data_IF_259714819479
#
_entry.id   IF_259714819479
#
_cell.length_a   1.000
_cell.length_b   1.000
_cell.length_c   1.000
_cell.angle_alpha   90.00
_cell.angle_beta   90.00
_cell.angle_gamma   90.00
#
_symmetry.space_group_name_H-M   'P 1'
#
loop_
_entity.id
_entity.type
_entity.pdbx_description
1 polymer ?
#
# COMPACT_ATOMS: atom_id res chain seq x y z
N UNK A 1 -0.80 31.39 16.60
CA UNK A 1 -0.21 29.89 17.69
C UNK A 1 1.04 29.85 17.07
N UNK A 2 1.56 29.81 17.72
CA UNK A 2 3.22 29.67 17.76
C UNK A 2 3.39 27.79 17.38
N UNK A 3 3.85 27.46 16.16
CA UNK A 3 4.27 25.80 16.02
C UNK A 3 4.92 25.60 17.15
N UNK A 4 4.70 24.70 18.41
CA UNK A 4 5.48 23.92 18.85
C UNK A 4 7.04 23.60 18.06
N UNK A 5 7.99 23.69 18.02
CA UNK A 5 8.64 22.89 17.77
C UNK A 5 9.35 21.44 18.42
N UNK A 6 8.55 20.06 17.80
CA UNK A 6 8.92 19.35 18.23
C UNK A 6 10.47 19.41 18.53
N UNK A 7 11.62 18.80 19.78
CA UNK A 7 12.47 18.52 20.23
C UNK A 7 12.94 17.57 19.34
N UNK A 8 14.02 17.39 18.37
CA UNK A 8 14.58 16.24 17.63
C UNK A 8 14.73 15.28 18.71
N UNK A 9 14.70 13.89 18.32
CA UNK A 9 14.70 13.03 19.27
C UNK A 9 16.26 12.35 19.69
N UNK A 10 16.72 12.07 20.99
CA UNK A 10 17.98 12.25 21.31
C UNK A 10 18.14 10.83 20.41
N UNK A 11 19.61 11.26 19.94
CA UNK A 11 19.84 10.01 19.54
C UNK A 11 20.14 9.04 20.06
N UNK A 12 18.84 7.79 20.55
CA UNK A 12 18.88 7.00 20.92
C UNK A 12 20.01 5.84 20.05
N UNK A 13 21.29 5.58 21.21
CA UNK A 13 22.30 4.65 20.43
C UNK A 13 21.72 3.00 20.35
N UNK A 14 21.78 2.64 19.62
CA UNK A 14 20.74 1.35 19.45
C UNK A 14 21.33 0.51 20.73
N UNK A 15 20.92 0.08 21.49
CA UNK A 15 20.75 -1.03 22.26
C UNK A 15 21.52 -2.54 21.18
N UNK A 16 22.22 -3.08 21.62
CA UNK A 16 22.52 -4.66 20.56
C UNK A 16 21.68 -5.70 21.52
N UNK A 17 20.54 -5.66 20.65
CA UNK A 17 19.53 -6.66 21.00
C UNK A 17 19.44 -7.81 20.14
N UNK A 18 19.72 -8.59 20.69
CA UNK A 18 19.87 -10.12 20.83
C UNK A 18 19.59 -10.84 18.75
N UNK A 19 20.45 -11.50 18.35
CA UNK A 19 20.67 -11.74 17.34
C UNK A 19 19.32 -12.76 17.17
N UNK A 20 18.39 -12.21 16.23
CA UNK A 20 17.29 -13.32 16.05
C UNK A 20 18.23 -14.92 14.98
N UNK A 21 17.60 -15.67 15.27
CA UNK A 21 18.07 -16.89 13.83
C UNK A 21 17.29 -16.44 12.54
N UNK A 22 16.53 -15.59 12.47
CA UNK A 22 15.86 -15.09 11.04
C UNK A 22 15.84 -13.60 11.00
N UNK A 23 15.88 -13.09 9.76
CA UNK A 23 15.25 -12.25 9.24
C UNK A 23 13.61 -11.91 9.42
N UNK A 24 12.92 -11.19 10.14
CA UNK A 24 11.73 -10.53 10.51
C UNK A 24 11.38 -9.45 9.05
N UNK A 25 10.50 -9.78 7.97
CA UNK A 25 9.96 -8.95 7.09
C UNK A 25 8.55 -9.15 7.38
N UNK A 26 8.01 -7.65 7.36
CA UNK A 26 6.53 -7.19 7.46
C UNK A 26 6.05 -6.84 6.03
N UNK A 27 5.00 -7.24 5.70
CA UNK A 27 4.19 -6.22 4.61
C UNK A 27 3.03 -5.65 5.56
N UNK A 28 2.55 -4.67 4.65
CA UNK A 28 1.27 -4.32 5.20
C UNK A 28 0.92 -3.14 4.52
N UNK A 29 0.00 -3.21 3.43
CA UNK A 29 -0.83 -1.86 3.31
C UNK A 29 -1.70 -1.37 4.27
N UNK A 30 -1.23 0.11 4.21
CA UNK A 30 -1.85 0.96 5.30
C UNK A 30 -3.37 1.52 5.24
N UNK A 31 -3.39 1.36 3.68
CA UNK A 31 -4.67 2.23 3.74
C UNK A 31 -4.72 3.40 4.29
N UNK A 32 -3.90 4.78 4.00
CA UNK A 32 -3.84 5.38 4.56
C UNK A 32 -4.31 5.54 5.73
N UNK A 33 -3.88 4.95 6.60
CA UNK A 33 -4.00 5.46 7.93
C UNK A 33 -5.64 4.91 8.74
N UNK A 34 -6.78 4.54 7.89
CA UNK A 34 -7.75 4.64 7.82
C UNK A 34 -8.08 3.03 8.89
N UNK A 35 -9.06 3.27 9.99
CA UNK A 35 -8.93 2.07 10.68
C UNK A 35 -10.27 1.49 9.91
N UNK A 36 -10.33 -0.09 10.00
CA UNK A 36 -11.46 -0.91 9.53
C UNK A 36 -12.83 -0.25 9.67
N UNK A 37 -13.07 0.23 10.83
CA UNK A 37 -14.35 0.95 11.06
C UNK A 37 -14.85 2.10 10.10
N UNK A 38 -13.59 2.80 9.66
CA UNK A 38 -13.93 4.08 8.97
C UNK A 38 -13.50 5.26 10.31
N UNK A 39 -13.13 6.85 9.66
CA UNK A 39 -13.43 7.76 11.03
C UNK A 39 -14.25 7.85 11.53
N UNK A 40 -14.46 7.37 12.81
CA UNK A 40 -15.82 8.23 13.72
C UNK A 40 -15.52 9.77 13.70
N UNK A 41 -15.58 10.12 12.18
CA UNK A 41 -16.14 11.77 12.51
C UNK A 41 -17.03 11.98 13.04
N UNK A 42 -17.54 12.96 13.53
CA UNK A 42 -18.80 13.13 14.27
C UNK A 42 -19.07 14.37 12.96
N UNK A 43 -18.71 15.35 12.14
CA UNK A 43 -19.04 15.79 10.68
C UNK A 43 -19.68 14.54 9.44
N UNK A 44 -19.33 13.15 9.25
CA UNK A 44 -20.04 12.53 9.00
C UNK A 44 -21.25 12.13 9.47
N UNK A 45 -21.45 11.88 10.89
CA UNK A 45 -22.58 11.39 11.33
C UNK A 45 -24.00 12.43 11.04
N UNK A 46 -23.55 14.23 11.01
CA UNK A 46 -24.75 14.96 10.64
C UNK A 46 -25.07 14.83 8.97
N UNK A 47 -24.20 13.52 7.97
CA UNK A 47 -24.62 13.81 6.64
C UNK A 47 -24.91 11.80 6.26
N UNK A 48 -24.70 11.26 7.34
CA UNK A 48 -25.70 9.76 6.64
C UNK A 48 -26.86 10.29 7.25
N UNK A 49 -27.76 10.54 6.08
CA UNK A 49 -29.03 9.74 6.12
C UNK A 49 -29.16 8.55 6.68
N UNK A 50 -30.24 8.22 7.30
CA UNK A 50 -30.68 6.65 7.51
C UNK A 50 -30.48 5.93 6.20
N UNK A 51 -30.41 4.18 6.34
CA UNK A 51 -29.84 3.82 5.28
C UNK A 51 -31.00 3.38 4.98
N UNK A 52 -32.12 3.70 4.28
CA UNK A 52 -33.66 3.41 3.35
C UNK A 52 -34.16 5.02 2.70
N UNK A 53 -33.44 5.81 2.39
CA UNK A 53 -34.21 6.67 1.05
C UNK A 53 -33.26 6.93 -0.06
N UNK A 54 -34.17 6.60 -0.82
CA UNK A 54 -33.62 7.38 -2.51
C UNK A 54 -33.30 8.39 -2.80
N UNK A 55 -31.51 8.27 -3.06
CA UNK A 55 -30.83 10.15 -2.55
C UNK A 55 -31.11 10.27 -4.00
N UNK A 56 -31.99 11.62 -3.98
CA UNK A 56 -31.73 12.56 -5.76
C UNK A 56 -30.41 12.77 -6.05
N UNK A 57 -30.72 12.87 -7.27
CA UNK A 57 -29.11 13.65 -7.43
C UNK A 57 -28.64 15.15 -7.31
N UNK A 58 -29.73 15.92 -6.64
CA UNK A 58 -29.17 16.68 -5.85
C UNK A 58 -28.39 16.46 -4.47
N UNK A 59 -29.08 15.28 -4.13
CA UNK A 59 -28.41 15.38 -2.38
C UNK A 59 -26.88 14.64 -3.22
N UNK A 60 -26.84 13.85 -3.60
CA UNK A 60 -25.49 13.17 -4.50
C UNK A 60 -24.70 14.41 -4.53
N UNK A 61 -25.06 15.39 -5.44
CA UNK A 61 -23.94 16.53 -6.04
C UNK A 61 -23.67 17.24 -4.21
N UNK A 62 -24.30 17.76 -3.19
CA UNK A 62 -24.23 18.17 -1.96
C UNK A 62 -23.72 17.18 -1.24
N UNK A 63 -23.53 15.93 -1.21
CA UNK A 63 -22.58 15.02 -0.68
C UNK A 63 -21.32 15.11 -1.49
N UNK A 64 -21.36 15.27 -2.93
CA UNK A 64 -19.98 15.50 -3.24
C UNK A 64 -18.92 16.36 -2.84
N UNK A 65 -19.98 17.93 -3.04
CA UNK A 65 -19.00 19.17 -2.91
C UNK A 65 -19.02 19.08 -1.38
N UNK A 66 -19.83 18.60 -0.36
CA UNK A 66 -19.24 18.53 1.37
C UNK A 66 -18.06 17.41 1.38
N UNK A 67 -18.05 16.44 0.66
CA UNK A 67 -17.04 15.25 0.55
C UNK A 67 -15.66 16.18 -0.11
N UNK A 68 -15.70 17.69 -0.77
CA UNK A 68 -14.65 18.42 -1.18
C UNK A 68 -14.68 19.63 -0.22
N UNK A 69 -15.68 19.95 0.47
CA UNK A 69 -15.65 20.29 1.74
C UNK A 69 -15.73 20.06 3.16
N UNK A 70 -14.69 18.67 3.26
CA UNK A 70 -14.62 17.86 4.49
C UNK A 70 -14.70 18.89 5.56
N UNK A 71 -14.45 17.88 6.79
CA UNK A 71 -14.37 18.29 8.49
C UNK A 71 -14.05 19.83 8.40
N UNK A 72 -14.89 20.44 9.35
CA UNK A 72 -14.80 21.61 9.95
C UNK A 72 -13.73 21.59 10.49
N UNK A 73 -12.64 20.83 11.26
CA UNK A 73 -11.44 21.17 11.72
C UNK A 73 -10.72 19.90 11.32
N UNK A 74 -9.54 20.37 10.27
CA UNK A 74 -8.16 19.93 10.39
C UNK A 74 -7.56 18.62 11.35
N UNK A 75 -7.57 19.24 12.64
CA UNK A 75 -7.06 19.26 13.83
C UNK A 75 -8.09 17.56 14.47
N UNK A 76 -9.44 17.67 14.12
CA UNK A 76 -9.73 15.75 15.01
C UNK A 76 -9.45 15.03 13.91
N UNK A 77 -9.32 15.11 12.96
CA UNK A 77 -8.77 13.87 12.09
C UNK A 77 -7.59 13.78 11.86
N UNK A 78 -6.33 14.58 12.57
CA UNK A 78 -4.96 14.53 12.38
C UNK A 78 -4.95 13.80 13.93
N UNK A 79 -5.51 14.26 15.09
CA UNK A 79 -5.62 13.59 16.74
C UNK A 79 -5.70 12.02 16.25
N UNK A 80 -6.94 11.35 15.59
CA UNK A 80 -7.54 9.95 15.52
C UNK A 80 -6.14 9.53 14.70
N UNK A 81 -5.94 10.31 13.28
CA UNK A 81 -4.94 9.45 12.17
C UNK A 81 -3.61 9.10 13.28
N UNK A 82 -3.40 10.37 14.26
CA UNK A 82 -2.17 10.23 14.92
C UNK A 82 -2.16 8.64 15.88
N UNK A 83 -3.48 9.14 16.45
CA UNK A 83 -3.70 8.02 17.85
C UNK A 83 -3.55 6.70 17.26
N UNK A 84 -4.57 6.25 15.94
CA UNK A 84 -4.78 5.13 15.77
C UNK A 84 -2.99 4.56 14.68
N UNK A 85 -1.96 5.43 14.54
CA UNK A 85 -0.83 4.98 13.71
C UNK A 85 0.22 4.50 15.00
N UNK A 86 0.16 5.59 16.41
CA UNK A 86 0.56 5.20 17.93
C UNK A 86 0.29 3.97 18.26
N UNK A 87 -1.33 3.59 18.06
CA UNK A 87 -1.34 2.39 18.61
C UNK A 87 -0.99 1.12 17.76
N UNK A 88 -0.78 1.16 16.23
CA UNK A 88 0.14 0.51 15.27
C UNK A 88 1.42 0.57 15.80
N UNK A 89 2.08 1.53 15.85
CA UNK A 89 3.48 1.27 16.44
C UNK A 89 3.48 0.69 17.32
N UNK A 90 2.71 0.45 18.45
CA UNK A 90 2.92 -0.66 19.65
C UNK A 90 2.90 -1.70 19.47
N UNK A 91 1.91 -2.20 18.48
CA UNK A 91 2.07 -3.56 17.94
C UNK A 91 3.24 -3.88 17.21
N UNK A 92 3.89 -2.97 16.33
CA UNK A 92 4.66 -3.49 15.72
C UNK A 92 5.91 -3.03 16.40
N UNK A 93 6.11 -2.13 17.74
CA UNK A 93 7.90 -2.52 18.82
C UNK A 93 7.26 -3.55 19.00
N UNK A 94 6.64 -4.01 19.63
CA UNK A 94 6.34 -5.96 20.46
C UNK A 94 6.96 -6.75 19.48
N UNK A 95 6.22 -6.69 18.16
CA UNK A 95 6.65 -7.74 16.90
C UNK A 95 8.14 -7.57 16.79
N UNK A 96 8.82 -6.51 16.92
CA UNK A 96 10.17 -6.27 16.62
C UNK A 96 10.96 -6.37 15.31
N UNK A 97 10.15 -6.20 14.04
CA UNK A 97 10.51 -6.48 12.55
C UNK A 97 11.48 -5.50 12.31
N UNK A 98 12.57 -6.75 11.46
CA UNK A 98 14.13 -5.93 10.56
C UNK A 98 13.59 -4.98 10.10
N UNK A 99 12.52 -5.46 8.88
CA UNK A 99 11.83 -4.39 7.89
C UNK A 99 10.84 -4.48 8.00
N UNK A 100 10.03 -3.09 7.20
CA UNK A 100 8.61 -3.47 7.24
C UNK A 100 8.71 -2.60 5.77
N UNK A 101 7.71 -3.52 4.66
CA UNK A 101 7.30 -2.82 3.56
C UNK A 101 5.54 -2.25 3.93
N UNK A 102 5.52 -0.89 3.26
CA UNK A 102 4.44 -0.49 3.39
C UNK A 102 3.83 0.34 1.76
N UNK A 103 2.52 -0.68 1.88
CA UNK A 103 1.43 0.43 0.88
C UNK A 103 0.22 1.16 1.21
N UNK A 104 0.14 1.90 0.00
CA UNK A 104 -1.00 3.02 0.23
C UNK A 104 -0.54 3.79 1.45
N UNK A 105 0.97 4.39 1.10
CA UNK A 105 1.31 5.39 2.50
C UNK A 105 1.06 6.90 1.71
N UNK A 106 0.29 7.87 2.64
CA UNK A 106 0.17 9.36 2.31
C UNK A 106 1.16 9.87 3.25
N UNK A 107 1.36 11.11 2.74
CA UNK A 107 2.21 12.17 2.71
C UNK A 107 1.43 13.63 2.43
N UNK A 108 0.98 13.79 3.70
CA UNK A 108 0.77 15.76 3.83
C UNK A 108 -1.09 15.42 3.12
N UNK A 109 -1.80 14.12 3.18
CA UNK A 109 -3.03 14.06 2.74
C UNK A 109 -3.79 13.98 3.63
N UNK A 110 -5.13 14.78 3.17
CA UNK A 110 -5.96 15.64 3.75
C UNK A 110 -6.66 14.23 4.48
N UNK A 111 -7.05 12.95 4.14
CA UNK A 111 -7.53 11.85 4.15
C UNK A 111 -6.92 11.01 5.53
N UNK A 112 -5.39 11.51 5.82
CA UNK A 112 -4.59 10.85 6.61
C UNK A 112 -4.34 11.83 7.43
N UNK A 113 -5.09 13.30 7.76
CA UNK A 113 -5.19 13.93 8.24
C UNK A 113 -3.67 14.79 8.37
N UNK A 114 -3.14 15.06 7.24
CA UNK A 114 -1.63 15.53 6.86
C UNK A 114 -0.87 14.68 7.30
N UNK A 115 -0.94 13.92 8.03
CA UNK A 115 0.49 13.25 8.46
C UNK A 115 1.19 12.78 7.29
N UNK A 116 2.53 12.65 7.88
CA UNK A 116 3.68 11.76 7.15
C UNK A 116 3.95 10.69 7.60
N UNK A 117 2.91 9.84 7.09
CA UNK A 117 2.76 8.18 7.82
C UNK A 117 4.28 7.24 7.69
N UNK A 118 4.45 7.44 6.77
CA UNK A 118 6.04 6.22 6.80
C UNK A 118 7.22 6.73 7.65
N UNK A 119 7.14 8.66 7.79
CA UNK A 119 7.94 9.40 8.83
C UNK A 119 7.91 8.77 10.18
N UNK A 120 6.21 8.70 10.34
CA UNK A 120 5.45 8.43 11.86
C UNK A 120 6.06 7.46 12.74
N UNK A 121 5.58 6.54 11.74
CA UNK A 121 5.68 5.18 11.70
C UNK A 121 7.20 4.73 12.11
N UNK A 122 8.16 5.13 11.11
CA UNK A 122 9.43 5.08 11.69
C UNK A 122 10.26 5.82 12.58
N UNK A 123 9.21 7.11 13.22
CA UNK A 123 10.02 7.34 14.38
C UNK A 123 9.60 6.84 15.38
N UNK A 124 8.48 6.32 15.71
CA UNK A 124 7.41 5.98 16.47
C UNK A 124 7.68 4.47 16.93
N UNK A 125 8.85 3.43 15.92
CA UNK A 125 9.37 2.58 16.15
C UNK A 125 10.77 2.10 16.15
N UNK A 126 11.45 3.36 16.22
CA UNK A 126 12.74 3.77 16.01
C UNK A 126 13.89 2.59 14.77
N UNK A 127 12.99 2.91 13.34
CA UNK A 127 13.26 2.35 11.91
C UNK A 127 14.12 3.59 11.94
N UNK A 128 15.80 4.07 11.74
CA UNK A 128 16.47 5.42 11.27
C UNK A 128 16.47 4.99 9.54
N UNK A 129 16.42 4.11 9.33
CA UNK A 129 16.29 3.51 7.62
C UNK A 129 15.60 3.39 6.86
N UNK A 130 14.92 4.97 6.76
CA UNK A 130 13.42 4.71 5.80
C UNK A 130 13.42 5.49 5.05
N UNK A 131 12.72 5.26 3.71
CA UNK A 131 12.09 6.05 2.72
C UNK A 131 10.70 5.72 2.22
N UNK A 132 10.32 6.83 1.90
CA UNK A 132 9.43 6.89 1.26
C UNK A 132 9.47 7.14 -0.74
N UNK A 133 8.22 5.58 -1.46
CA UNK A 133 8.44 6.05 -3.24
C UNK A 133 7.40 6.89 -3.23
N UNK A 134 6.99 7.97 -3.72
CA UNK A 134 5.79 8.61 -4.96
C UNK A 134 5.29 7.69 -5.74
N UNK A 135 4.87 7.16 -5.94
CA UNK A 135 3.73 6.79 -7.08
C UNK A 135 3.46 8.16 -7.87
N UNK A 136 2.04 9.18 -6.96
CA UNK A 136 2.16 10.17 -7.77
C UNK A 136 2.37 11.35 -6.58
N UNK A 137 2.76 12.63 -7.09
CA UNK A 137 2.69 13.86 -6.25
C UNK A 137 1.49 14.81 -6.34
N UNK A 138 0.95 15.24 -5.33
CA UNK A 138 -0.18 16.20 -5.54
C UNK A 138 -1.59 15.47 -4.29
N UNK A 139 -2.52 16.74 -3.92
CA UNK A 139 -3.59 16.27 -3.72
C UNK A 139 -4.07 15.10 -3.58
N UNK A 140 -4.66 14.17 -3.02
CA UNK A 140 -5.94 13.16 -3.71
C UNK A 140 -6.82 13.87 -4.10
N UNK A 141 -7.79 15.00 -3.83
CA UNK A 141 -8.49 15.96 -4.53
C UNK A 141 -7.66 16.82 -5.38
N UNK A 142 -7.47 16.03 -6.68
CA UNK A 142 -7.34 16.95 -7.65
C UNK A 142 -6.41 16.66 -8.92
N UNK A 143 -5.45 17.38 -9.51
CA UNK A 143 -4.74 16.82 -10.24
C UNK A 143 -3.35 16.06 -10.11
N UNK A 144 -3.42 15.03 -10.02
CA UNK A 144 -2.40 13.52 -9.39
C UNK A 144 -1.23 13.98 -10.89
N UNK A 145 0.04 14.67 -10.63
CA UNK A 145 1.23 14.59 -11.25
C UNK A 145 2.13 13.18 -11.23
N UNK A 146 2.89 12.66 -12.36
CA UNK A 146 3.74 12.19 -11.98
C UNK A 146 5.19 13.25 -11.18
N UNK A 147 5.65 12.87 -9.69
CA UNK A 147 6.67 13.27 -9.06
C UNK A 147 8.17 13.29 -10.66
N UNK A 148 8.31 14.72 -10.12
CA UNK A 148 10.28 14.57 -10.44
C UNK A 148 10.99 13.58 -9.74
N UNK A 149 10.98 13.72 -8.28
CA UNK A 149 11.58 12.74 -7.62
C UNK A 149 10.09 11.48 -7.06
N UNK A 150 10.99 10.53 -6.92
CA UNK A 150 9.87 9.74 -6.15
C UNK A 150 10.24 9.83 -4.74
N UNK A 151 11.47 10.33 -4.04
CA UNK A 151 11.66 10.88 -2.51
C UNK A 151 10.74 12.20 -2.85
N UNK A 152 9.47 12.65 -2.22
CA UNK A 152 9.12 13.68 -1.94
C UNK A 152 9.26 14.02 -0.59
N UNK A 153 9.72 15.29 -0.81
CA UNK A 153 10.50 15.90 0.78
C UNK A 153 8.94 17.35 1.01
N UNK A 154 8.88 18.37 0.07
CA UNK A 154 8.08 19.20 0.52
C UNK A 154 6.49 19.67 -0.05
N UNK A 155 6.48 18.44 -1.23
CA UNK A 155 4.82 18.16 -1.88
C UNK A 155 4.43 17.07 -0.96
N UNK A 156 2.88 16.68 -0.95
CA UNK A 156 1.91 16.23 -0.60
C UNK A 156 1.87 14.83 -1.73
N UNK A 157 1.81 13.56 -1.29
CA UNK A 157 1.60 12.34 -2.45
C UNK A 157 1.30 11.05 -1.85
N UNK A 158 1.63 10.19 -2.82
CA UNK A 158 1.04 8.68 -2.12
C UNK A 158 2.05 7.93 -2.65
N UNK A 159 2.46 6.42 -2.19
CA UNK A 159 2.44 5.59 -2.83
C UNK A 159 3.07 4.57 -1.72
N UNK A 160 4.37 4.32 -1.66
CA UNK A 160 4.58 3.07 -0.86
C UNK A 160 6.45 3.34 -0.14
N UNK A 161 6.63 2.87 1.18
CA UNK A 161 7.34 3.09 2.05
C UNK A 161 7.99 1.85 2.55
N UNK A 162 9.26 1.86 2.64
CA UNK A 162 10.23 0.89 3.57
C UNK A 162 11.02 1.26 4.76
N UNK A 163 10.92 1.09 5.50
CA UNK A 163 11.37 1.38 6.94
C UNK A 163 12.71 0.17 7.63
N UNK A 164 13.54 0.56 7.57
CA UNK A 164 14.55 -0.87 7.99
C UNK A 164 14.94 -0.45 9.28
N UNK A 165 15.41 -1.47 10.21
CA UNK A 165 16.18 -1.09 11.63
C UNK A 165 18.02 -1.06 10.97
N UNK A 166 18.25 -2.02 9.81
CA UNK A 166 19.28 -2.20 9.53
C UNK A 166 19.75 -1.21 8.58
N UNK A 167 20.90 -0.48 8.20
CA UNK A 167 22.00 0.51 7.05
C UNK A 167 21.69 -0.38 5.86
N UNK A 168 20.92 0.75 5.12
CA UNK A 168 20.53 0.99 3.74
C UNK A 168 21.75 0.95 3.09
N UNK A 169 22.86 0.45 2.47
CA UNK A 169 23.39 0.37 1.00
C UNK A 169 22.91 1.52 0.02
N UNK A 170 22.04 1.21 -0.30
CA UNK A 170 21.43 2.15 -1.37
C UNK A 170 19.96 1.98 -1.79
N UNK A 171 19.20 2.62 -2.41
CA UNK A 171 17.87 2.41 -2.52
C UNK A 171 17.64 2.86 -4.26
N UNK A 172 16.59 1.75 -5.01
CA UNK A 172 16.45 2.03 -6.17
C UNK A 172 14.63 1.98 -6.30
N UNK A 173 14.80 2.43 -7.69
CA UNK A 173 13.02 2.65 -7.77
C UNK A 173 12.64 2.25 -9.08
N UNK A 174 12.04 1.77 -9.67
CA UNK A 174 11.33 1.48 -11.25
C UNK A 174 9.92 1.83 -10.89
N UNK A 175 9.94 2.58 -12.20
CA UNK A 175 8.06 2.74 -12.59
C UNK A 175 7.52 1.56 -13.32
N UNK A 176 6.44 0.70 -12.77
CA UNK A 176 5.72 -0.36 -13.14
C UNK A 176 5.24 -0.09 -14.51
N UNK A 177 4.96 1.52 -14.86
CA UNK A 177 3.72 1.62 -15.67
C UNK A 177 2.25 1.83 -14.63
N UNK A 178 0.98 1.83 -15.91
CA UNK A 178 -0.30 1.65 -15.01
C UNK A 178 -0.98 1.32 -16.18
N UNK A 179 -2.41 0.78 -16.05
CA UNK A 179 -3.36 0.03 -16.26
C UNK A 179 -3.29 1.01 -17.41
N UNK A 180 -3.64 0.48 -18.50
CA UNK A 180 -5.02 0.76 -19.58
C UNK A 180 -5.74 1.58 -18.72
N UNK A 181 -6.52 2.74 -19.30
CA UNK A 181 -7.90 2.86 -18.61
C UNK A 181 -8.94 1.89 -18.90
N UNK A 182 -10.04 1.82 -17.99
CA UNK A 182 -11.26 0.70 -17.73
C UNK A 182 -12.11 1.52 -17.66
N UNK A 183 -13.17 1.02 -18.82
CA UNK A 183 -14.59 1.27 -18.67
C UNK A 183 -14.95 0.65 -17.37
N UNK A 184 -15.54 1.01 -16.53
CA UNK A 184 -16.87 -0.02 -15.61
C UNK A 184 -18.03 0.83 -16.14
N UNK A 185 -18.71 -0.37 -16.30
CA UNK A 185 -20.29 0.22 -16.68
C UNK A 185 -21.17 -0.13 -16.02
N UNK A 186 -22.21 1.01 -15.42
CA UNK A 186 -22.94 0.64 -14.76
C UNK A 186 -23.89 -0.41 -15.03
N UNK A 187 -24.95 -0.86 -13.47
CA UNK A 187 -25.59 -1.78 -13.67
C UNK A 187 -26.88 -1.88 -15.01
N UNK A 188 -27.10 -0.88 -15.61
CA UNK A 188 -28.11 -0.33 -16.05
C UNK A 188 -28.01 -1.04 -17.92
N UNK A 189 -29.05 -1.32 -18.80
CA UNK A 189 -29.19 -1.75 -19.91
C UNK A 189 -29.44 -0.66 -20.75
N UNK A 190 -28.56 -0.31 -21.83
CA UNK A 190 -28.83 0.85 -22.96
C UNK A 190 -29.64 0.16 -23.90
N UNK A 191 -30.46 0.31 -24.63
CA UNK A 191 -31.38 -0.56 -25.37
C UNK A 191 -31.45 0.18 -26.71
N UNK A 192 -30.23 0.91 -26.60
CA UNK A 192 -30.10 1.32 -28.16
C UNK A 192 -30.74 2.08 -28.78
N UNK A 193 -30.75 2.59 -29.85
CA UNK A 193 -31.53 3.51 -30.69
C UNK A 193 -32.54 2.85 -31.35
N UNK A 194 -32.67 1.29 -31.54
CA UNK A 194 -33.35 0.50 -31.47
C UNK A 194 -35.11 0.30 -31.93
N UNK A 195 -35.39 1.83 -30.84
CA UNK A 195 -36.98 2.46 -30.55
C UNK A 195 -36.90 3.84 -30.86
N UNK A 196 -35.96 4.17 -31.92
CA UNK A 196 -36.11 5.82 -32.32
C UNK A 196 -34.94 6.52 -31.44
N UNK A 197 -34.10 7.41 -32.48
CA UNK A 197 -32.76 8.58 -31.91
C UNK A 197 -33.79 8.97 -30.28
N UNK A 198 -34.65 9.90 -30.51
CA UNK A 198 -35.18 10.52 -28.86
C UNK A 198 -35.64 10.03 -27.55
N UNK A 199 -35.81 8.05 -28.19
CA UNK A 199 -35.77 7.31 -27.19
C UNK A 199 -34.98 7.03 -26.75
N UNK A 200 -33.55 6.63 -27.70
CA UNK A 200 -32.41 6.24 -27.56
C UNK A 200 -31.43 6.96 -25.93
N UNK A 201 -32.00 8.46 -26.84
CA UNK A 201 -31.14 9.82 -25.81
C UNK A 201 -32.04 9.95 -24.44
N UNK A 202 -33.09 9.55 -24.18
CA UNK A 202 -34.08 9.44 -23.00
C UNK A 202 -33.58 8.86 -22.01
N UNK A 203 -33.29 7.27 -22.77
CA UNK A 203 -32.87 6.67 -21.87
C UNK A 203 -31.31 6.62 -21.72
N UNK A 204 -30.33 7.12 -22.10
CA UNK A 204 -28.83 7.15 -22.70
C UNK A 204 -28.14 7.77 -20.91
N UNK A 205 -29.27 8.54 -20.05
CA UNK A 205 -29.04 9.40 -18.38
C UNK A 205 -29.00 8.18 -17.74
N UNK A 206 -29.89 7.56 -18.06
CA UNK A 206 -30.24 6.08 -16.85
C UNK A 206 -29.92 4.74 -17.11
N UNK A 207 -28.96 4.46 -18.06
CA UNK A 207 -28.19 3.58 -18.90
C UNK A 207 -26.50 4.10 -18.58
N UNK A 208 -26.41 4.99 -18.31
CA UNK A 208 -24.75 5.82 -17.95
C UNK A 208 -25.04 5.96 -16.51
N UNK A 209 -25.64 5.91 -15.30
CA UNK A 209 -25.32 5.95 -14.22
C UNK A 209 -24.02 4.85 -14.01
N UNK A 210 -23.23 4.99 -13.47
CA UNK A 210 -22.21 3.99 -13.36
C UNK A 210 -21.34 3.40 -14.43
N UNK A 211 -21.70 4.46 -15.36
CA UNK A 211 -19.91 4.09 -16.65
C UNK A 211 -18.87 5.23 -16.02
N UNK A 212 -17.84 4.75 -15.38
CA UNK A 212 -16.86 5.10 -14.33
C UNK A 212 -15.65 4.57 -15.68
N UNK A 213 -15.06 5.97 -16.05
CA UNK A 213 -14.03 5.77 -16.55
C UNK A 213 -12.79 5.61 -15.53
N UNK A 214 -11.59 4.23 -15.25
CA UNK A 214 -11.24 4.23 -14.00
C UNK A 214 -9.43 4.51 -14.50
N UNK A 215 -8.86 5.41 -14.15
CA UNK A 215 -7.54 5.52 -14.78
C UNK A 215 -6.96 4.56 -14.26
N UNK A 216 -5.90 3.97 -14.88
CA UNK A 216 -4.95 2.85 -14.30
C UNK A 216 -4.07 4.26 -13.16
N UNK A 217 -3.31 3.39 -12.36
CA UNK A 217 -2.70 4.29 -11.44
C UNK A 217 -1.45 3.88 -11.32
N UNK A 218 -0.16 5.03 -11.36
CA UNK A 218 0.80 4.54 -11.31
C UNK A 218 1.42 3.98 -10.65
N UNK A 219 1.90 2.28 -11.03
CA UNK A 219 2.54 1.46 -9.52
C UNK A 219 4.06 1.65 -9.74
N UNK A 220 4.41 1.73 -8.53
CA UNK A 220 6.37 1.97 -8.67
C UNK A 220 7.01 0.68 -7.40
N UNK A 221 8.03 -0.07 -7.71
CA UNK A 221 9.10 -0.55 -7.10
C UNK A 221 9.78 -0.14 -6.48
N UNK A 222 9.76 -0.07 -5.04
CA UNK A 222 10.91 0.36 -4.33
C UNK A 222 11.87 -0.78 -4.21
N UNK A 223 13.15 -0.95 -4.41
CA UNK A 223 14.14 -1.50 -4.07
C UNK A 223 15.42 -1.10 -2.73
N UNK A 224 16.02 -1.50 -2.11
CA UNK A 224 17.03 -1.66 -0.98
C UNK A 224 18.17 -2.62 -1.11
N UNK A 225 19.51 -2.24 -1.38
CA UNK A 225 20.38 -3.16 -0.87
C UNK A 225 20.60 -3.04 0.69
N UNK A 226 20.23 -3.89 1.83
CA UNK A 226 20.41 -3.98 3.33
C UNK A 226 20.97 -4.76 3.90
N UNK A 227 21.97 -3.89 4.53
CA UNK A 227 23.14 -4.47 5.04
C UNK A 227 22.72 -5.41 6.64
N UNK A 228 22.45 -6.63 6.59
CA UNK A 228 21.75 -7.69 7.91
C UNK A 228 22.84 -8.12 8.29
N UNK A 229 22.65 -8.19 9.84
CA UNK A 229 23.29 -10.44 10.41
C UNK A 229 23.85 -10.82 9.19
N UNK A 230 22.99 -11.86 8.19
CA UNK A 230 23.11 -12.78 7.60
C UNK A 230 23.83 -12.28 5.79
N UNK A 231 24.35 -10.62 6.14
CA UNK A 231 24.21 -10.38 4.73
C UNK A 231 23.44 -9.85 4.30
N UNK A 232 24.49 -8.91 2.90
CA UNK A 232 23.38 -7.81 2.04
C UNK A 232 22.47 -8.88 1.58
N UNK A 233 21.24 -7.99 1.64
CA UNK A 233 20.12 -8.58 0.93
C UNK A 233 19.01 -7.71 -0.17
N UNK A 234 18.70 -7.63 -1.01
CA UNK A 234 18.11 -7.02 -1.88
C UNK A 234 16.59 -7.11 -1.48
N UNK A 235 16.51 -6.03 -1.31
CA UNK A 235 14.49 -6.40 -0.89
C UNK A 235 13.61 -4.98 -1.53
N UNK A 236 12.77 -5.76 -2.47
CA UNK A 236 11.41 -4.61 -3.09
C UNK A 236 10.39 -4.71 -2.03
N UNK A 237 9.93 -4.09 -2.39
CA UNK A 237 8.83 -3.74 -1.74
C UNK A 237 7.67 -2.78 -3.17
N UNK A 238 6.49 -3.32 -3.30
CA UNK A 238 5.85 -3.07 -4.41
C UNK A 238 4.09 -3.00 -3.77
N UNK A 239 3.62 -2.31 -4.93
CA UNK A 239 1.50 -2.59 -4.74
C UNK A 239 0.90 -2.68 -6.19
N UNK A 240 0.55 -3.63 -6.68
CA UNK A 240 0.90 -3.61 -8.28
C UNK A 240 -1.17 -3.37 -8.55
N UNK A 241 -1.15 -3.19 -9.84
CA UNK A 241 -2.16 -2.74 -10.40
C UNK A 241 -3.37 -3.61 -9.55
N UNK A 242 -4.72 -3.38 -9.93
CA UNK A 242 -5.86 -4.14 -9.85
C UNK A 242 -5.91 -4.78 -11.24
N UNK A 243 -6.00 -4.36 -11.96
CA UNK A 243 -6.29 -5.29 -13.41
C UNK A 243 -5.23 -6.72 -13.48
N UNK A 244 -5.30 -7.61 -13.21
CA UNK A 244 -4.64 -8.83 -12.93
C UNK A 244 -3.87 -9.20 -14.69
N UNK A 245 -3.85 -9.06 -15.78
CA UNK A 245 -2.67 -9.02 -16.50
C UNK A 245 -1.81 -7.94 -16.32
N UNK A 246 -2.32 -6.66 -16.70
CA UNK A 246 -1.27 -5.66 -15.58
C UNK A 246 -0.39 -5.84 -14.34
N UNK A 247 -0.74 -6.42 -13.70
CA UNK A 247 -0.13 -7.18 -12.45
C UNK A 247 0.39 -7.79 -12.29
N UNK A 248 0.24 -9.19 -13.21
CA UNK A 248 0.98 -10.30 -13.67
C UNK A 248 2.24 -9.61 -14.25
N UNK A 249 2.67 -8.77 -15.34
CA UNK A 249 3.22 -8.28 -15.87
C UNK A 249 3.93 -6.97 -15.17
N UNK A 250 3.42 -6.90 -13.90
CA UNK A 250 4.54 -5.58 -13.37
C UNK A 250 4.64 -6.55 -12.30
N UNK A 251 4.61 -7.74 -11.73
CA UNK A 251 5.11 -8.64 -10.81
C UNK A 251 6.32 -9.26 -11.58
N UNK A 252 6.22 -9.46 -12.96
CA UNK A 252 8.11 -9.87 -13.42
C UNK A 252 8.68 -9.13 -13.61
N UNK A 253 8.43 -7.83 -13.73
CA UNK A 253 9.12 -6.80 -14.62
C UNK A 253 10.10 -6.42 -12.84
N UNK A 254 9.18 -6.46 -11.49
CA UNK A 254 9.57 -6.25 -10.43
C UNK A 254 10.44 -7.19 -10.16
N UNK A 255 9.92 -8.26 -9.74
CA UNK A 255 10.74 -9.25 -9.23
C UNK A 255 12.51 -9.43 -10.37
N UNK A 256 12.46 -9.42 -11.23
CA UNK A 256 13.21 -9.31 -12.44
C UNK A 256 14.71 -8.38 -11.63
N UNK A 257 13.95 -6.81 -11.53
CA UNK A 257 14.87 -6.11 -10.80
C UNK A 257 15.43 -6.11 -9.94
N UNK A 258 14.41 -6.75 -8.48
CA UNK A 258 15.33 -7.74 -7.42
C UNK A 258 16.34 -8.52 -7.50
N UNK A 259 15.89 -9.70 -8.74
CA UNK A 259 17.46 -10.22 -9.28
C UNK A 259 18.87 -9.30 -9.86
N UNK A 260 18.42 -8.63 -10.23
CA UNK A 260 19.21 -7.62 -11.00
C UNK A 260 20.15 -6.95 -10.08
N UNK A 261 19.29 -6.57 -8.73
CA UNK A 261 20.34 -5.67 -7.86
C UNK A 261 21.15 -6.91 -6.56
N UNK A 262 20.55 -8.31 -6.36
CA UNK A 262 21.12 -9.32 -5.92
C UNK A 262 20.41 -10.86 -6.11
N UNK A 263 20.98 -11.84 -7.41
CA UNK A 263 20.23 -12.77 -7.80
C UNK A 263 20.13 -14.00 -6.60
N UNK A 264 21.16 -13.93 -5.88
CA UNK A 264 20.86 -15.04 -4.90
C UNK A 264 20.96 -14.82 -3.50
N UNK A 265 20.42 -13.48 -3.21
CA UNK A 265 19.98 -13.14 -1.98
C UNK A 265 18.66 -11.63 -2.05
N UNK A 266 17.61 -11.86 -2.56
CA UNK A 266 16.62 -11.13 -2.91
C UNK A 266 14.94 -11.82 -2.35
N UNK A 267 14.26 -10.60 -1.72
CA UNK A 267 12.91 -10.73 -1.81
C UNK A 267 12.56 -9.53 -2.11
N UNK A 268 11.00 -9.91 -3.04
CA UNK A 268 10.38 -9.12 -2.95
C UNK A 268 8.52 -9.45 -2.04
N UNK A 269 8.22 -8.24 -1.65
CA UNK A 269 6.96 -8.57 -0.82
C UNK A 269 5.89 -7.06 -1.61
N UNK A 270 4.70 -7.46 -1.04
CA UNK A 270 3.85 -6.07 -0.99
C UNK A 270 2.67 -6.53 -1.18
N UNK A 271 1.76 -6.15 -1.97
CA UNK A 271 0.82 -5.83 -2.22
C UNK A 271 0.72 -6.40 -3.72
N UNK A 272 0.05 -7.68 -3.87
CA UNK A 272 -0.07 -7.87 -5.62
C UNK A 272 -1.21 -7.83 -5.83
N UNK A 273 -2.14 -7.30 -5.66
CA UNK A 273 -3.48 -7.55 -6.18
C UNK A 273 -3.68 -8.52 -7.09
N UNK A 274 -2.72 -9.89 -6.89
CA UNK A 274 -3.24 -11.07 -7.27
C UNK A 274 -3.62 -12.18 -6.00
N UNK A 275 -4.03 -13.39 -6.90
CA UNK A 275 -4.15 -14.25 -5.95
C UNK A 275 -2.75 -15.34 -5.81
N UNK A 276 -3.09 -15.82 -5.04
CA UNK A 276 -1.44 -16.88 -5.31
C UNK A 276 -0.98 -17.58 -6.27
N UNK A 277 -2.28 -18.08 -6.95
CA UNK A 277 -2.25 -19.24 -8.21
C UNK A 277 -1.85 -18.10 -9.45
N UNK A 278 -2.70 -16.95 -9.42
CA UNK A 278 -2.19 -15.92 -10.43
C UNK A 278 -0.79 -15.14 -10.60
N UNK A 279 -0.28 -15.08 -9.71
CA UNK A 279 1.34 -14.96 -9.11
C UNK A 279 2.03 -15.77 -9.63
N UNK A 280 2.04 -17.66 -9.38
CA UNK A 280 2.30 -18.47 -9.49
C UNK A 280 2.59 -18.16 -11.32
N UNK A 281 1.22 -18.51 -11.68
CA UNK A 281 1.45 -18.78 -13.31
C UNK A 281 1.76 -17.34 -13.83
N UNK A 282 2.39 -16.05 -13.37
CA UNK A 282 2.75 -15.36 -13.97
C UNK A 282 4.47 -15.27 -14.06
N UNK A 283 4.79 -16.07 -12.82
CA UNK A 283 6.66 -16.13 -12.58
C UNK A 283 6.83 -17.58 -13.23
N UNK A 284 5.96 -18.66 -13.93
CA UNK A 284 6.24 -19.93 -14.50
C UNK A 284 6.41 -19.62 -15.60
N UNK A 285 6.44 -18.20 -16.44
CA UNK A 285 6.39 -17.51 -17.36
C UNK A 285 8.08 -17.11 -17.65
N UNK A 286 8.56 -16.85 -16.69
CA UNK A 286 10.43 -16.44 -16.27
C UNK A 286 11.03 -18.55 -16.52
N UNK A 287 12.29 -17.44 -17.26
CA UNK A 287 13.26 -18.81 -17.65
C UNK A 287 13.36 -19.67 -15.65
N UNK A 288 13.90 -20.39 -15.84
CA UNK A 288 13.63 -21.30 -14.42
C UNK A 288 14.75 -20.91 -13.40
N UNK A 289 16.05 -20.46 -14.03
CA UNK A 289 17.10 -19.59 -13.28
C UNK A 289 16.54 -18.51 -12.57
N UNK A 290 15.81 -17.41 -13.15
CA UNK A 290 15.09 -16.37 -12.45
C UNK A 290 13.76 -16.99 -11.49
N UNK A 291 13.00 -18.01 -11.61
CA UNK A 291 12.03 -18.30 -10.43
C UNK A 291 12.67 -17.92 -9.37
N UNK A 292 11.20 -17.67 -8.39
CA UNK A 292 11.50 -17.76 -6.90
C UNK A 292 11.96 -19.27 -6.46
N UNK A 293 12.86 -19.24 -5.56
CA UNK A 293 13.49 -19.93 -4.70
C UNK A 293 12.13 -20.20 -3.45
N UNK A 294 11.18 -19.54 -3.16
CA UNK A 294 10.29 -19.49 -2.27
C UNK A 294 8.73 -18.57 -2.63
N UNK A 295 7.62 -19.29 -2.38
CA UNK A 295 6.74 -18.12 -2.63
C UNK A 295 5.71 -18.29 -1.52
N UNK A 296 6.03 -17.14 -0.71
CA UNK A 296 5.31 -17.31 0.74
C UNK A 296 3.57 -16.31 0.62
N UNK A 297 2.55 -17.23 0.80
CA UNK A 297 1.60 -16.11 0.79
C UNK A 297 -0.02 -16.57 2.24
N UNK A 298 -0.83 -15.57 2.45
CA UNK A 298 -1.52 -16.10 3.48
C UNK A 298 -3.02 -14.98 3.45
N UNK A 299 -3.78 -15.33 3.54
CA UNK A 299 -5.20 -15.06 3.58
C UNK A 299 -4.59 -13.65 4.56
N UNK A 300 -5.19 -12.14 3.89
CA UNK A 300 -4.98 -11.08 4.43
C UNK A 300 -5.80 -10.03 4.02
N UNK A 301 -7.06 -10.56 3.31
CA UNK A 301 -8.44 -9.32 2.66
C UNK A 301 -9.28 -10.12 2.63
N UNK A 302 -10.20 -9.24 3.03
CA UNK A 302 -10.52 -8.17 4.05
C UNK A 302 -10.36 -8.56 5.56
N UNK A 303 -10.10 -7.90 6.36
CA UNK A 303 -9.24 -8.01 7.59
C UNK A 303 -10.61 -8.82 8.45
N UNK A 304 -11.56 -8.62 8.49
CA UNK A 304 -12.90 -9.25 9.35
C UNK A 304 -12.58 -10.35 8.65
N UNK A 305 -12.84 -10.73 7.72
CA UNK A 305 -13.01 -12.59 7.11
C UNK A 305 -11.76 -12.76 5.83
N UNK A 306 -10.70 -12.83 6.38
CA UNK A 306 -9.33 -12.87 5.47
C UNK A 306 -9.38 -14.43 4.46
N UNK A 307 -9.82 -13.71 3.17
CA UNK A 307 -9.91 -15.06 1.87
C UNK A 307 -9.05 -15.02 0.91
N UNK A 308 -8.67 -13.32 0.57
CA UNK A 308 -7.62 -12.94 -0.50
C UNK A 308 -6.11 -12.91 0.14
N UNK A 309 -5.37 -13.44 -0.87
CA UNK A 309 -3.78 -13.48 -0.48
C UNK A 309 -3.17 -12.26 -1.33
N UNK A 310 -3.55 -11.28 -1.31
CA UNK A 310 -2.89 -9.91 -1.89
C UNK A 310 -1.78 -9.23 -1.13
N UNK A 311 -1.20 -9.62 0.29
CA UNK A 311 -0.03 -9.54 0.71
C UNK A 311 0.78 -10.91 0.52
N UNK A 312 1.68 -10.78 -0.29
CA UNK A 312 2.48 -11.91 -0.27
C UNK A 312 4.15 -11.58 -0.81
N UNK A 313 5.13 -12.70 -0.36
CA UNK A 313 6.66 -12.29 -0.46
C UNK A 313 7.20 -13.59 -1.98
N UNK A 314 7.93 -13.13 -2.40
CA UNK A 314 9.03 -13.88 -2.99
C UNK A 314 10.27 -13.96 -2.66
N UNK A 315 10.86 -14.94 -2.86
CA UNK A 315 12.32 -15.03 -2.15
C UNK A 315 13.31 -15.70 -2.91
N UNK A 316 14.54 -15.76 -3.39
CA UNK A 316 15.58 -16.27 -3.80
C UNK A 316 17.03 -16.24 -2.93
N UNK A 317 17.41 -17.54 -2.79
CA UNK A 317 18.16 -17.74 -1.69
C UNK A 317 17.98 -17.67 0.18
N UNK A 318 16.68 -17.27 0.02
CA UNK A 318 16.42 -17.50 1.43
C UNK A 318 14.89 -18.71 1.46
N UNK A 319 14.23 -19.51 3.00
CA UNK A 319 13.86 -20.16 3.33
C UNK A 319 12.37 -19.44 4.54
N UNK A 320 11.51 -20.01 4.65
CA UNK A 320 10.42 -19.31 6.13
C UNK A 320 11.12 -20.26 6.95
N UNK A 321 11.25 -20.33 7.97
CA UNK A 321 11.04 -20.34 9.22
C UNK A 321 9.72 -21.21 9.98
N UNK A 322 8.92 -20.22 9.52
CA UNK A 322 7.54 -20.94 9.36
C UNK A 322 6.78 -20.17 9.27
N UNK A 323 5.25 -20.81 8.76
CA UNK A 323 4.05 -20.56 7.55
C UNK A 323 3.82 -18.84 7.83
N UNK A 324 3.56 -17.86 6.80
CA UNK A 324 3.45 -16.77 7.21
C UNK A 324 2.65 -16.09 8.14
N UNK A 325 2.43 -15.48 8.50
CA UNK A 325 1.53 -15.09 9.94
C UNK A 325 1.09 -13.46 9.09
N UNK A 326 -0.23 -14.23 9.23
CA UNK A 326 -1.75 -12.53 9.42
C UNK A 326 -1.60 -12.00 10.63
N UNK A 327 -1.38 -10.67 11.27
CA UNK A 327 -1.72 -10.06 11.98
C UNK A 327 -2.57 -8.66 11.63
N UNK A 328 -3.58 -8.83 12.55
CA UNK A 328 -4.77 -7.59 12.77
C UNK A 328 -4.26 -6.33 13.00
N UNK A 329 -3.78 -4.89 12.75
CA UNK A 329 -3.55 -3.74 13.04
C UNK A 329 -4.64 -3.22 13.43
N UNK A 330 -4.24 -2.05 14.43
CA UNK A 330 -5.48 -0.81 14.47
C UNK A 330 -5.84 -0.33 13.18
N UNK A 331 -5.30 -0.16 12.63
CA UNK A 331 -5.68 0.22 10.82
C UNK A 331 -5.07 -0.34 9.84
N UNK A 332 -6.19 -0.02 8.98
CA UNK A 332 -5.54 -0.42 7.14
C UNK A 332 -7.37 -1.85 7.59
N UNK A 333 -7.74 -2.09 6.28
CA UNK A 333 -8.69 -3.52 6.04
C UNK A 333 -8.27 -4.30 5.56
N UNK A 334 -6.83 -4.68 5.65
CA UNK A 334 -5.98 -5.56 5.27
C UNK A 334 -5.19 -5.91 6.58
N UNK A 335 -4.97 -7.33 6.43
CA UNK A 335 -4.30 -8.12 7.65
C UNK A 335 -2.24 -7.43 7.24
N UNK A 336 -1.65 -6.82 8.12
CA UNK A 336 -0.30 -7.27 8.23
C UNK A 336 -0.04 -8.74 7.77
N UNK A 337 1.38 -8.73 6.63
CA UNK A 337 1.92 -10.26 6.83
C UNK A 337 3.20 -9.71 7.53
N UNK A 338 3.46 -11.21 8.16
CA UNK A 338 4.93 -11.31 9.02
C UNK A 338 5.77 -12.79 7.80
N UNK A 339 6.73 -12.54 7.83
CA UNK A 339 7.59 -13.52 7.47
C UNK A 339 8.78 -13.60 8.05
N UNK A 340 9.08 -14.33 8.53
CA UNK A 340 10.53 -15.09 9.24
C UNK A 340 11.20 -15.61 8.65
N UNK A 341 12.37 -15.76 7.70
CA UNK A 341 13.37 -15.72 7.02
C UNK A 341 14.56 -16.09 7.49
N UNK A 342 15.23 -17.53 6.71
CA UNK A 342 16.69 -17.28 7.35
C UNK A 342 17.43 -17.89 5.46
N UNK A 343 18.37 -17.38 5.36
CA UNK A 343 19.93 -17.59 4.52
C UNK A 343 19.35 -19.26 3.98
N UNK A 344 19.09 -19.41 2.76
CA UNK A 344 19.48 -20.86 2.18
C UNK A 344 20.32 -21.46 2.88
N UNK A 345 20.49 -22.77 3.33
CA UNK A 345 21.53 -23.71 3.46
C UNK A 345 22.94 -23.70 1.89
N UNK A 346 24.26 -23.42 1.96
CA UNK A 346 24.50 -24.03 0.82
C UNK A 346 24.84 -25.17 0.71
N UNK A 347 24.10 -26.26 -0.23
CA UNK A 347 24.15 -27.41 -0.37
C UNK A 347 25.87 -27.32 -1.17
N UNK A 348 26.81 -27.85 -0.48
CA UNK A 348 28.05 -27.95 -1.03
C UNK A 348 28.14 -28.99 -2.43
#
# INVERSE_FOLDING_TARGET
MKLRRFPLPEQVTPTPLASTDYLRIVTFNLHHGKPPSGWPDADLGGLVAPAKQHSTPRQWWAHFLASMFGPSTASARAVNAAGALEDTAAVLRELRPDIICLQEVDKGQRRSGYLPEAEFLANAIGMPYWRMTAAFAGAMSGLRRRPVHTNITRENGYGIAMLSRWPVKSWHVKRLGRARWSLQWGSGFWRGFSKGFLTGLKSLPAAMPGVRLIPGEMRVLQAALILTPFGTIAVGNTHLDTHRGTAQSQLRRAWRSVLELSRHSGVLTGDFNLYADDAAAALGLLDQTMRPSWHGATQSFPVKVPQKTFNQLLAAGWVPVAAPRALRLPVSNHLAVVYDLKPRPVTH
#
